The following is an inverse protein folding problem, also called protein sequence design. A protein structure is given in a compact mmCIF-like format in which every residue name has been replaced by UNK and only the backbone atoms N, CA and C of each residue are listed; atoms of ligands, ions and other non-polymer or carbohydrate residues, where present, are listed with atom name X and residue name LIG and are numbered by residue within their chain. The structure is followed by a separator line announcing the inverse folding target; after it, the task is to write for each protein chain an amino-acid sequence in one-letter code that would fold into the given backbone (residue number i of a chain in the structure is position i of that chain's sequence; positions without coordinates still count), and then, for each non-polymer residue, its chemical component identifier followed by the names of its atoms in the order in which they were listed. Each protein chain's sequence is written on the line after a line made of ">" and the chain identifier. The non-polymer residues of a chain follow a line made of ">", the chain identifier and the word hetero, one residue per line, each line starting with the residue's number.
data_IF_007597066018
#
_entry.id   IF_007597066018
#
_cell.length_a   1.000
_cell.length_b   1.000
_cell.length_c   1.000
_cell.angle_alpha   90.00
_cell.angle_beta   90.00
_cell.angle_gamma   90.00
#
_symmetry.space_group_name_H-M   'P 1'
#
loop_
_entity.id
_entity.type
_entity.pdbx_description
1 polymer ?
#
# COMPACT_ATOMS: atom_id res chain seq x y z
N UNK A 1 50.41 -26.92 56.40
CA UNK A 1 51.29 -25.79 57.15
C UNK A 1 50.68 -24.56 56.24
N UNK A 2 50.47 -23.39 56.86
CA UNK A 2 51.41 -21.87 57.45
C UNK A 2 51.91 -22.00 56.44
N UNK A 3 51.91 -20.59 56.17
CA UNK A 3 51.85 -19.20 56.92
C UNK A 3 50.82 -18.37 55.55
N UNK A 4 50.03 -17.19 55.95
CA UNK A 4 50.63 -16.47 57.67
C UNK A 4 48.76 -15.81 57.06
N UNK A 5 48.79 -14.60 57.64
CA UNK A 5 47.21 -13.86 58.21
C UNK A 5 47.70 -12.30 57.86
N UNK A 6 46.68 -11.59 57.69
CA UNK A 6 45.94 -10.12 58.22
C UNK A 6 46.90 -9.28 58.21
N UNK A 7 46.15 -7.89 58.06
CA UNK A 7 46.12 -6.30 58.28
C UNK A 7 47.21 -5.41 58.43
N UNK A 8 47.15 -4.47 57.78
CA UNK A 8 47.67 -2.84 58.62
C UNK A 8 46.48 -2.27 58.23
N UNK A 9 45.87 -1.52 59.24
CA UNK A 9 45.17 -0.18 59.60
C UNK A 9 45.85 0.53 60.37
N UNK A 10 46.44 1.77 59.68
CA UNK A 10 46.41 2.54 60.68
C UNK A 10 47.03 4.26 60.64
N UNK A 11 46.12 5.32 60.42
CA UNK A 11 46.79 6.69 61.29
C UNK A 11 47.23 7.59 59.71
N UNK A 12 46.18 8.93 59.70
CA UNK A 12 46.89 10.33 59.72
C UNK A 12 45.43 11.04 59.17
N UNK A 13 44.55 10.72 60.34
CA UNK A 13 44.67 12.15 61.17
C UNK A 13 45.46 13.12 60.71
N UNK A 14 44.04 14.78 60.95
CA UNK A 14 44.29 16.06 61.09
C UNK A 14 44.76 17.02 59.83
N UNK A 15 43.74 17.32 58.86
CA UNK A 15 43.56 19.16 59.15
C UNK A 15 42.74 19.27 59.27
N UNK A 16 41.58 20.41 59.95
CA UNK A 16 40.59 20.57 59.58
C UNK A 16 41.06 22.53 60.20
N UNK A 17 40.70 23.28 58.80
CA UNK A 17 40.58 24.56 58.93
C UNK A 17 39.97 25.05 57.50
N UNK A 18 38.74 25.34 57.71
CA UNK A 18 37.95 26.08 56.65
C UNK A 18 38.58 27.53 56.88
N UNK A 19 39.01 28.23 55.58
CA UNK A 19 38.32 29.67 55.09
C UNK A 19 38.64 30.15 53.96
N UNK A 20 37.73 30.16 53.00
CA UNK A 20 37.41 31.41 52.68
C UNK A 20 37.31 31.70 50.88
N UNK A 21 36.57 31.24 50.33
CA UNK A 21 36.23 32.16 48.85
C UNK A 21 36.57 31.84 47.53
N UNK A 22 36.41 30.62 46.59
CA UNK A 22 35.50 30.61 45.60
C UNK A 22 36.05 31.98 44.70
N UNK A 23 36.24 31.14 43.38
CA UNK A 23 35.54 31.74 42.20
C UNK A 23 35.75 31.03 40.90
N UNK A 24 34.67 30.41 40.46
CA UNK A 24 34.24 30.14 38.70
C UNK A 24 35.51 29.38 38.09
N UNK A 25 35.43 28.09 37.66
CA UNK A 25 35.25 27.28 35.89
C UNK A 25 35.89 25.78 35.71
N UNK A 26 34.85 24.82 35.53
CA UNK A 26 33.35 24.85 35.23
C UNK A 26 32.82 23.39 35.58
N UNK A 27 31.61 23.29 35.21
CA UNK A 27 30.84 22.46 35.86
C UNK A 27 30.68 21.10 34.88
N UNK A 28 30.39 19.94 36.20
CA UNK A 28 30.26 18.60 35.61
C UNK A 28 28.97 18.16 35.11
N UNK A 29 28.23 17.47 34.24
CA UNK A 29 26.79 17.33 33.36
C UNK A 29 26.34 16.36 34.65
N UNK A 30 25.01 16.84 34.80
CA UNK A 30 24.33 16.12 35.76
C UNK A 30 23.48 14.81 35.09
N UNK A 31 23.38 13.64 35.91
CA UNK A 31 22.84 12.85 35.38
C UNK A 31 21.40 12.63 36.22
N UNK A 32 20.28 13.52 35.65
CA UNK A 32 19.00 13.55 35.76
C UNK A 32 17.97 12.84 35.63
N UNK A 33 18.51 11.13 34.47
CA UNK A 33 17.48 11.16 34.07
C UNK A 33 16.26 10.57 34.86
N UNK A 34 15.36 11.55 34.32
CA UNK A 34 13.59 11.69 35.14
C UNK A 34 12.94 10.88 33.70
N UNK A 35 12.27 9.85 34.57
CA UNK A 35 10.99 9.71 34.03
C UNK A 35 10.86 8.39 32.26
N UNK A 36 10.85 7.41 33.39
CA UNK A 36 10.66 5.97 32.08
C UNK A 36 9.35 5.64 31.78
N UNK A 37 8.87 6.97 30.72
CA UNK A 37 7.38 6.68 30.25
C UNK A 37 6.90 5.38 29.39
N UNK A 38 6.02 4.71 29.47
CA UNK A 38 5.16 3.61 28.17
C UNK A 38 5.42 3.59 27.21
N UNK A 39 6.14 2.27 26.49
CA UNK A 39 5.78 2.39 25.27
C UNK A 39 4.39 2.41 24.40
N UNK A 40 3.74 2.64 25.42
CA UNK A 40 1.96 2.50 24.78
C UNK A 40 2.13 4.09 23.87
N UNK A 41 2.51 3.54 22.36
CA UNK A 41 2.45 4.68 21.33
C UNK A 41 1.57 4.91 21.37
N UNK A 42 1.43 6.52 21.90
CA UNK A 42 -0.17 7.42 21.56
C UNK A 42 -0.74 7.19 19.94
N UNK A 43 -1.98 6.48 20.22
CA UNK A 43 -2.85 6.11 19.16
C UNK A 43 -3.39 7.14 19.25
N UNK A 44 -2.66 8.35 18.60
CA UNK A 44 -3.23 9.94 17.75
C UNK A 44 -4.25 9.11 16.90
N UNK A 45 -5.58 9.76 16.71
CA UNK A 45 -6.55 9.53 16.09
C UNK A 45 -5.87 10.41 14.77
N UNK A 46 -5.32 9.04 13.59
CA UNK A 46 -5.02 9.55 12.03
C UNK A 46 -5.59 10.04 11.21
N UNK A 47 -6.77 10.89 11.19
CA UNK A 47 -7.31 11.61 10.51
C UNK A 47 -6.86 11.80 9.46
N UNK A 48 -7.00 10.86 8.08
CA UNK A 48 -6.63 10.72 6.80
C UNK A 48 -5.41 12.24 6.55
N UNK A 49 -4.60 12.41 5.51
CA UNK A 49 -3.88 13.31 5.25
C UNK A 49 -4.78 13.68 4.13
N UNK A 50 -4.86 15.26 3.64
CA UNK A 50 -5.01 15.68 2.12
C UNK A 50 -4.36 15.11 1.12
N UNK A 51 -4.86 14.50 0.23
CA UNK A 51 -4.91 13.68 -0.86
C UNK A 51 -5.26 12.94 -1.59
N UNK A 52 -4.32 12.00 -2.65
CA UNK A 52 -5.37 11.69 -4.12
C UNK A 52 -5.60 9.95 -3.56
N UNK A 53 -6.69 9.44 -3.66
CA UNK A 53 -7.18 8.09 -2.75
C UNK A 53 -7.93 7.20 -3.64
N UNK A 54 -7.36 5.91 -3.63
CA UNK A 54 -8.35 4.52 -3.61
C UNK A 54 -9.14 4.57 -2.40
N UNK A 55 -10.60 4.66 -2.46
CA UNK A 55 -11.38 3.85 -1.29
C UNK A 55 -11.42 2.71 -1.66
N UNK A 56 -11.51 1.28 -0.90
CA UNK A 56 -11.37 0.35 -0.60
C UNK A 56 -11.96 -0.55 0.37
N UNK A 57 -13.14 -1.00 0.04
CA UNK A 57 -14.44 -1.73 1.03
C UNK A 57 -13.84 -2.81 1.55
N UNK A 58 -13.64 -2.83 3.21
CA UNK A 58 -13.06 -4.08 3.80
C UNK A 58 -13.65 -5.65 4.06
N UNK A 59 -14.91 -5.41 2.92
CA UNK A 59 -16.15 -6.71 3.04
C UNK A 59 -15.48 -7.36 2.08
N UNK A 60 -16.04 -6.55 1.28
CA UNK A 60 -15.77 -7.60 -0.47
C UNK A 60 -14.82 -7.24 -1.14
N UNK A 61 -13.71 -6.35 -0.71
CA UNK A 61 -12.89 -6.45 -1.56
C UNK A 61 -12.22 -5.53 -2.59
N UNK A 62 -13.52 -4.39 -2.52
CA UNK A 62 -14.14 -3.50 -4.30
C UNK A 62 -13.59 -2.18 -3.58
N UNK A 63 -13.44 -1.59 -4.86
CA UNK A 63 -13.10 -0.23 -5.33
C UNK A 63 -14.85 0.98 -5.28
N UNK A 64 -14.37 1.97 -4.61
CA UNK A 64 -15.33 3.21 -4.60
C UNK A 64 -15.62 3.86 -6.05
N UNK A 65 -16.46 3.71 -6.80
CA UNK A 65 -16.32 4.29 -8.37
C UNK A 65 -17.96 4.88 -7.91
N UNK A 66 -17.92 5.79 -9.32
CA UNK A 66 -18.87 5.96 -10.04
C UNK A 66 -20.01 5.00 -11.04
N UNK A 67 -20.49 5.22 -10.62
CA UNK A 67 -21.76 4.04 -11.50
C UNK A 67 -21.21 3.72 -13.01
N UNK A 68 -21.19 3.00 -13.34
CA UNK A 68 -20.71 2.12 -14.68
C UNK A 68 -22.02 2.52 -15.63
N UNK A 69 -23.13 3.00 -15.06
CA UNK A 69 -24.35 3.43 -16.03
C UNK A 69 -24.17 5.09 -16.68
N UNK A 70 -23.02 5.94 -15.75
CA UNK A 70 -22.86 7.44 -16.37
C UNK A 70 -21.18 7.07 -17.46
N UNK A 71 -21.42 5.58 -18.05
CA UNK A 71 -19.87 5.41 -18.68
C UNK A 71 -20.25 6.44 -20.29
N UNK A 72 -19.51 6.91 -20.87
CA UNK A 72 -17.81 7.02 -21.00
C UNK A 72 -17.50 8.38 -19.94
N UNK A 73 -18.56 8.63 -19.62
CA UNK A 73 -18.29 10.38 -19.26
C UNK A 73 -18.17 10.60 -17.14
N UNK A 74 -18.62 9.54 -16.85
CA UNK A 74 -18.87 9.85 -15.06
C UNK A 74 -19.23 11.06 -14.62
N UNK A 75 -19.93 11.91 -15.18
CA UNK A 75 -19.91 13.36 -14.65
C UNK A 75 -20.99 14.00 -14.64
N UNK A 76 -22.13 12.66 -14.59
CA UNK A 76 -23.38 13.41 -14.10
C UNK A 76 -23.59 13.78 -13.24
N UNK A 77 -24.26 14.54 -12.62
CA UNK A 77 -24.68 15.24 -11.82
C UNK A 77 -26.01 14.23 -11.29
N UNK A 78 -25.61 13.95 -10.06
CA UNK A 78 -26.36 12.87 -9.44
C UNK A 78 -26.49 11.11 -10.01
N UNK A 79 -25.56 10.87 -10.69
CA UNK A 79 -24.73 9.96 -10.50
C UNK A 79 -24.77 9.32 -9.41
N UNK A 80 -25.12 7.42 -9.54
CA UNK A 80 -24.85 6.82 -8.22
C UNK A 80 -23.25 6.44 -7.98
N UNK A 81 -22.80 5.96 -6.80
CA UNK A 81 -21.74 5.37 -6.43
C UNK A 81 -22.13 3.81 -6.17
N UNK A 82 -20.91 3.17 -7.13
CA UNK A 82 -20.91 1.77 -6.52
C UNK A 82 -19.60 0.87 -6.39
N UNK A 83 -19.40 0.05 -5.88
CA UNK A 83 -17.85 -0.99 -5.66
C UNK A 83 -18.02 -1.76 -6.69
N UNK A 84 -16.52 -1.84 -7.59
CA UNK A 84 -16.39 -3.03 -8.32
C UNK A 84 -14.46 -3.20 -7.99
N UNK A 85 -14.62 -4.06 -9.23
CA UNK A 85 -12.85 -4.63 -9.35
C UNK A 85 -12.02 -3.63 -9.86
N UNK A 86 -10.81 -3.67 -9.17
CA UNK A 86 -9.65 -2.93 -10.05
C UNK A 86 -9.44 -2.57 -11.08
N UNK A 87 -9.48 -1.77 -11.95
CA UNK A 87 -8.79 -1.09 -13.41
C UNK A 87 -8.49 -0.54 -13.57
N UNK A 88 -7.93 0.28 -12.60
CA UNK A 88 -6.68 1.75 -12.71
C UNK A 88 -7.81 2.85 -13.20
N UNK A 89 -8.96 2.96 -13.24
CA UNK A 89 -9.83 4.30 -14.39
C UNK A 89 -9.72 5.24 -13.57
N UNK A 90 -9.76 6.17 -13.68
CA UNK A 90 -9.92 7.78 -13.39
C UNK A 90 -11.07 7.92 -12.48
N UNK A 91 -12.56 6.96 -12.29
CA UNK A 91 -13.62 7.05 -11.97
C UNK A 91 -13.47 6.25 -10.50
N UNK A 92 -12.19 5.99 -10.10
CA UNK A 92 -11.75 4.69 -8.86
C UNK A 92 -11.37 6.06 -7.91
N UNK A 93 -10.74 7.29 -8.62
CA UNK A 93 -9.93 7.76 -7.92
C UNK A 93 -10.50 8.81 -7.72
N UNK A 94 -10.34 8.96 -5.94
CA UNK A 94 -10.72 10.63 -5.64
C UNK A 94 -9.66 11.30 -4.41
N UNK A 95 -10.18 12.71 -4.48
CA UNK A 95 -9.35 13.66 -3.58
C UNK A 95 -9.94 13.98 -2.49
N UNK A 96 -9.53 13.59 -1.26
CA UNK A 96 -9.80 13.67 -0.10
C UNK A 96 -9.20 15.37 0.60
N UNK A 97 -9.67 16.32 0.46
CA UNK A 97 -9.65 17.99 0.86
C UNK A 97 -10.37 17.59 2.58
N UNK A 98 -8.95 18.29 3.28
CA UNK A 98 -9.65 18.33 4.75
C UNK A 98 -9.47 20.07 4.62
N UNK A 99 -10.60 20.09 5.38
CA UNK A 99 -11.17 21.32 5.59
C UNK A 99 -11.02 21.87 6.77
N UNK A 100 -10.08 21.76 7.45
CA UNK A 100 -9.62 21.99 8.77
C UNK A 100 -10.27 22.47 10.04
N UNK A 101 -11.23 21.61 9.89
CA UNK A 101 -12.37 21.96 10.94
C UNK A 101 -12.66 20.62 11.40
N UNK A 102 -12.49 19.62 11.34
CA UNK A 102 -12.74 18.15 11.49
C UNK A 102 -13.75 17.26 10.88
N UNK A 103 -13.29 18.31 9.71
CA UNK A 103 -14.37 17.36 8.17
C UNK A 103 -13.36 17.54 6.92
N UNK A 104 -13.84 16.53 6.00
CA UNK A 104 -13.16 16.82 4.65
C UNK A 104 -14.28 16.25 3.72
N UNK A 105 -13.95 17.18 2.20
CA UNK A 105 -14.57 16.86 0.82
C UNK A 105 -13.62 15.38 0.46
N UNK A 106 -14.84 15.03 -0.47
CA UNK A 106 -14.22 13.64 -0.86
C UNK A 106 -14.68 13.87 -2.22
N UNK A 107 -13.86 13.93 -3.60
CA UNK A 107 -14.69 14.97 -4.73
C UNK A 107 -13.61 13.98 -5.76
N UNK A 108 -14.20 13.28 -7.21
CA UNK A 108 -13.61 12.12 -7.98
C UNK A 108 -12.77 13.52 -8.68
N UNK A 109 -11.76 12.48 -9.30
CA UNK A 109 -10.67 13.08 -10.10
C UNK A 109 -11.21 12.95 -11.62
N UNK A 110 -11.98 12.13 -12.20
CA UNK A 110 -13.21 12.57 -13.34
C UNK A 110 -13.56 13.65 -13.58
N UNK A 111 -14.39 14.24 -12.54
CA UNK A 111 -15.73 15.22 -12.45
C UNK A 111 -15.48 16.43 -11.82
N UNK A 112 -14.27 16.20 -11.26
CA UNK A 112 -13.99 17.26 -9.62
C UNK A 112 -15.97 17.66 -9.26
N UNK A 113 -16.60 16.42 -8.80
CA UNK A 113 -17.63 16.95 -8.29
C UNK A 113 -17.75 16.00 -6.46
N UNK A 114 -18.50 16.11 -6.12
CA UNK A 114 -18.00 15.58 -4.34
C UNK A 114 -19.40 14.82 -4.57
N UNK A 115 -18.61 13.67 -3.45
CA UNK A 115 -19.32 12.41 -2.96
C UNK A 115 -20.36 13.28 -1.71
N UNK A 116 -21.73 13.04 -1.98
CA UNK A 116 -22.43 13.91 -1.51
C UNK A 116 -24.18 12.73 -0.97
N UNK A 117 -24.49 12.69 0.43
CA UNK A 117 -25.83 12.08 0.36
C UNK A 117 -26.93 13.15 -0.52
N UNK A 118 -27.50 12.28 -0.97
CA UNK A 118 -28.77 13.23 -1.68
C UNK A 118 -29.72 14.70 -0.65
N UNK A 119 -29.87 15.29 -1.36
CA UNK A 119 -30.64 16.65 -0.83
C UNK A 119 -32.06 15.44 -0.49
N UNK A 120 -32.40 15.80 0.56
CA UNK A 120 -33.96 15.35 1.84
C UNK A 120 -33.55 14.52 2.31
N UNK A 121 -32.89 13.50 1.47
CA UNK A 121 -32.20 12.26 2.37
C UNK A 121 -31.19 11.87 3.20
N UNK A 122 -30.69 13.05 4.45
CA UNK A 122 -29.86 13.02 5.40
C UNK A 122 -30.11 11.97 6.59
N UNK A 123 -31.06 11.88 6.35
CA UNK A 123 -31.86 11.13 7.78
C UNK A 123 -32.61 9.56 7.63
N UNK A 124 -32.20 9.32 6.41
CA UNK A 124 -32.74 8.03 5.63
C UNK A 124 -31.95 6.28 4.76
N UNK A 125 -32.29 5.46 5.56
CA UNK A 125 -31.60 4.53 5.05
C UNK A 125 -31.87 3.47 3.73
N UNK A 126 -30.76 3.35 3.74
CA UNK A 126 -30.33 2.86 2.14
C UNK A 126 -30.55 3.68 0.89
N UNK A 127 -29.91 4.98 1.46
CA UNK A 127 -29.78 6.10 0.45
C UNK A 127 -28.91 5.58 -0.40
N UNK A 128 -28.41 5.85 -1.77
CA UNK A 128 -27.85 5.51 -3.01
C UNK A 128 -26.95 6.76 -2.47
N UNK A 129 -25.54 7.02 -2.42
CA UNK A 129 -24.72 8.24 -2.54
C UNK A 129 -24.49 8.81 -4.24
N UNK A 130 -24.20 9.84 -3.88
CA UNK A 130 -24.15 10.88 -5.36
C UNK A 130 -22.70 11.36 -6.02
N UNK A 131 -22.18 11.74 -6.84
CA UNK A 131 -22.13 12.80 -7.02
C UNK A 131 -22.47 13.99 -7.29
N UNK A 132 -22.12 15.24 -7.12
CA UNK A 132 -22.90 16.71 -7.36
C UNK A 132 -21.71 17.70 -7.01
N UNK A 133 -21.68 19.26 -7.78
CA UNK A 133 -21.13 20.13 -7.39
C UNK A 133 -20.96 20.66 -6.09
N UNK A 134 -19.63 20.63 -5.48
CA UNK A 134 -19.63 21.39 -4.13
C UNK A 134 -20.13 22.27 -3.57
N UNK A 135 -20.89 22.62 -2.92
CA UNK A 135 -22.00 23.64 -2.82
C UNK A 135 -21.17 23.90 -1.09
N UNK A 136 -20.53 23.14 0.07
CA UNK A 136 -20.30 22.96 1.18
C UNK A 136 -21.46 22.68 2.02
N UNK A 137 -22.19 21.90 1.64
CA UNK A 137 -23.23 21.42 2.12
C UNK A 137 -23.05 20.65 3.53
N UNK A 138 -23.57 20.27 4.54
CA UNK A 138 -22.73 19.42 5.44
C UNK A 138 -23.22 17.94 5.14
N UNK A 139 -24.28 17.48 4.33
CA UNK A 139 -24.46 16.54 3.75
C UNK A 139 -23.60 15.78 2.38
N UNK A 140 -22.98 16.55 2.01
CA UNK A 140 -20.96 16.31 1.09
C UNK A 140 -19.51 16.82 1.81
N UNK A 141 -20.20 16.93 3.72
CA UNK A 141 -19.06 16.63 4.51
C UNK A 141 -18.79 15.79 5.05
N UNK A 142 -17.49 15.03 4.98
CA UNK A 142 -17.34 13.86 5.69
C UNK A 142 -16.27 13.93 7.06
N UNK A 143 -16.71 12.59 8.12
CA UNK A 143 -15.84 12.98 8.95
C UNK A 143 -15.06 11.31 8.86
N UNK A 144 -13.87 10.84 9.15
CA UNK A 144 -13.44 9.95 9.26
C UNK A 144 -13.28 9.12 10.70
N UNK A 145 -13.57 8.22 11.10
CA UNK A 145 -13.06 7.23 12.36
C UNK A 145 -12.23 6.36 12.19
N UNK A 146 -10.88 6.23 12.15
CA UNK A 146 -10.19 5.40 12.19
C UNK A 146 -10.95 3.60 13.65
N UNK A 147 -10.65 2.77 12.60
CA UNK A 147 -10.88 1.80 13.63
C UNK A 147 -9.84 0.96 14.12
N UNK A 148 -10.17 0.19 14.91
CA UNK A 148 -8.74 -0.74 15.95
C UNK A 148 -8.10 -1.63 14.63
N UNK A 149 -8.93 -1.82 13.77
CA UNK A 149 -7.97 -2.71 12.40
C UNK A 149 -7.32 -1.53 11.31
N UNK A 150 -7.18 0.06 11.41
CA UNK A 150 -7.05 0.80 10.69
C UNK A 150 -7.42 1.35 9.67
N UNK A 151 -8.86 0.48 9.53
CA UNK A 151 -9.73 0.91 8.49
C UNK A 151 -10.06 2.16 9.05
N UNK A 152 -11.17 3.21 8.44
CA UNK A 152 -12.13 4.17 8.61
C UNK A 152 -13.58 4.09 8.70
N UNK A 153 -14.41 4.40 9.39
CA UNK A 153 -15.38 4.83 8.68
C UNK A 153 -16.05 6.13 8.71
N UNK A 154 -16.66 6.15 7.00
CA UNK A 154 -16.77 7.79 6.94
C UNK A 154 -18.20 7.93 6.96
N UNK A 155 -18.34 9.04 8.02
CA UNK A 155 -19.75 9.66 8.37
C UNK A 155 -20.49 11.28 7.48
N UNK A 156 -21.67 11.01 7.30
CA UNK A 156 -21.68 12.49 6.61
C UNK A 156 -21.95 12.98 7.88
N UNK A 157 -21.70 14.55 7.96
CA UNK A 157 -21.43 15.42 8.59
C UNK A 157 -22.93 15.98 8.97
N UNK A 158 -23.66 15.60 8.24
CA UNK A 158 -25.57 15.84 8.01
C UNK A 158 -26.07 15.16 9.27
N UNK A 159 -25.30 13.76 9.51
CA UNK A 159 -25.73 13.12 10.89
C UNK A 159 -25.82 13.34 11.88
N UNK A 160 -24.71 14.23 12.45
CA UNK A 160 -24.97 14.94 13.72
C UNK A 160 -26.26 16.00 14.42
N UNK A 161 -27.39 16.01 12.81
CA UNK A 161 -28.59 16.59 13.30
C UNK A 161 -29.38 15.43 14.15
N UNK A 162 -29.40 14.16 14.00
CA UNK A 162 -29.91 12.66 14.24
C UNK A 162 -29.38 12.04 15.25
N UNK A 163 -30.06 11.38 16.31
CA UNK A 163 -29.58 10.22 17.11
C UNK A 163 -29.41 8.77 16.04
N UNK A 164 -29.11 8.35 14.66
CA UNK A 164 -28.66 7.78 14.09
C UNK A 164 -26.99 7.82 14.08
N UNK A 165 -25.98 7.66 14.25
CA UNK A 165 -24.57 7.49 13.44
C UNK A 165 -25.11 6.64 11.80
N UNK A 166 -25.09 7.84 11.56
CA UNK A 166 -24.99 7.42 9.89
C UNK A 166 -23.48 7.21 9.18
N UNK A 167 -23.62 6.28 8.57
CA UNK A 167 -21.97 5.59 7.75
C UNK A 167 -22.14 5.53 6.27
N UNK A 168 -21.32 5.62 5.76
CA UNK A 168 -21.06 5.26 4.07
C UNK A 168 -20.70 3.67 4.33
N UNK A 169 -21.73 2.70 3.66
CA UNK A 169 -21.44 1.43 3.50
C UNK A 169 -21.53 0.58 2.01
N UNK A 170 -21.28 -0.33 1.87
CA UNK A 170 -21.19 -1.06 0.84
C UNK A 170 -23.16 -1.67 0.94
N UNK A 171 -23.62 -1.74 0.13
CA UNK A 171 -25.05 -2.31 0.02
C UNK A 171 -25.30 -3.48 0.21
N UNK A 172 -26.34 -4.26 0.47
CA UNK A 172 -26.48 -5.09 1.31
C UNK A 172 -26.94 -6.40 -0.75
N UNK A 173 -27.10 -5.79 -1.56
CA UNK A 173 -27.29 -6.93 -2.73
C UNK A 173 -25.81 -7.62 -3.04
N UNK A 174 -26.25 -8.96 -4.42
CA UNK A 174 -25.72 -10.03 -4.36
C UNK A 174 -24.90 -9.00 -5.59
N UNK A 175 -23.54 -9.06 -6.05
CA UNK A 175 -22.93 -9.26 -6.99
C UNK A 175 -22.96 -10.01 -7.97
N UNK A 176 -24.11 -9.16 -9.13
CA UNK A 176 -24.26 -10.41 -10.55
C UNK A 176 -24.47 -9.15 -11.43
N UNK A 177 -22.73 -8.86 -12.05
CA UNK A 177 -22.74 -8.14 -13.71
C UNK A 177 -23.06 -6.70 -12.97
N UNK A 178 -23.85 -6.02 -12.00
CA UNK A 178 -23.56 -4.83 -11.84
C UNK A 178 -22.61 -4.79 -10.65
N UNK A 179 -22.37 -3.41 -10.28
CA UNK A 179 -21.26 -2.94 -9.11
C UNK A 179 -22.69 -2.63 -7.90
N UNK A 180 -22.26 -3.36 -6.85
CA UNK A 180 -23.03 -2.65 -5.40
C UNK A 180 -22.84 -0.99 -5.26
N UNK A 181 -24.34 -0.66 -5.08
CA UNK A 181 -24.06 0.42 -4.93
C UNK A 181 -23.99 0.88 -3.57
N UNK A 182 -22.91 2.10 -3.22
CA UNK A 182 -22.67 2.54 -1.87
C UNK A 182 -23.62 3.29 -0.99
N UNK A 183 -24.26 3.08 -0.36
CA UNK A 183 -25.20 3.59 0.65
C UNK A 183 -24.93 4.26 1.83
N UNK A 184 -25.92 5.06 2.41
CA UNK A 184 -25.78 5.81 3.98
C UNK A 184 -26.55 4.70 4.45
N UNK A 185 -26.11 4.24 5.17
CA UNK A 185 -26.82 3.20 6.28
C UNK A 185 -26.85 3.67 7.90
N UNK A 186 -27.53 2.98 9.02
CA UNK A 186 -26.61 3.34 10.31
C UNK A 186 -26.02 2.53 10.64
N UNK A 187 -24.78 3.05 11.53
CA UNK A 187 -23.45 2.15 11.48
C UNK A 187 -23.72 0.88 12.89
N UNK A 188 -23.41 -0.21 12.32
CA UNK A 188 -23.09 -1.19 13.26
C UNK A 188 -22.12 -2.06 13.44
N UNK A 189 -21.24 -1.62 14.73
CA UNK A 189 -19.64 -2.63 15.33
C UNK A 189 -20.06 -4.42 15.04
N UNK A 190 -19.60 -4.34 13.87
CA UNK A 190 -20.13 -6.00 13.67
C UNK A 190 -18.89 -6.62 12.83
N UNK A 191 -18.91 -8.24 12.23
CA UNK A 191 -17.93 -8.13 12.18
C UNK A 191 -18.27 -9.13 10.50
N UNK A 192 -18.86 -7.79 9.56
CA UNK A 192 -19.27 -8.11 8.04
C UNK A 192 -18.64 -6.95 7.65
N UNK A 193 -18.00 -5.97 8.17
CA UNK A 193 -17.01 -4.72 7.43
C UNK A 193 -17.55 -4.23 6.43
N UNK A 194 -18.58 -4.09 5.97
CA UNK A 194 -19.15 -3.24 4.83
C UNK A 194 -18.98 -1.75 4.56
N UNK A 195 -18.80 -1.22 6.18
CA UNK A 195 -18.81 -0.08 6.45
C UNK A 195 -17.25 0.42 6.89
N UNK A 196 -16.43 -0.44 6.55
CA UNK A 196 -14.91 -0.19 7.10
C UNK A 196 -14.23 0.09 5.45
N UNK A 197 -13.64 1.15 5.55
CA UNK A 197 -12.66 2.01 4.24
C UNK A 197 -11.58 1.79 4.39
N UNK A 198 -10.18 1.58 3.50
CA UNK A 198 -9.19 1.87 3.40
C UNK A 198 -9.09 2.89 2.48
N UNK A 199 -7.84 3.99 2.63
CA UNK A 199 -7.76 4.93 2.03
C UNK A 199 -6.38 4.50 1.26
N UNK A 200 -6.47 4.15 0.04
CA UNK A 200 -4.82 3.42 -0.38
C UNK A 200 -4.71 4.65 -1.22
N UNK A 201 -3.53 5.70 -0.31
CA UNK A 201 -2.62 6.80 -1.03
C UNK A 201 -2.31 6.85 -2.90
N UNK A 202 -2.52 7.55 -3.39
CA UNK A 202 -1.79 7.67 -4.75
C UNK A 202 -0.39 8.47 -4.51
N UNK A 203 0.76 7.99 -4.99
CA UNK A 203 2.13 8.07 -4.95
C UNK A 203 2.69 7.52 -5.53
N UNK A 204 4.07 7.01 -4.93
CA UNK A 204 5.25 6.25 -4.86
C UNK A 204 6.11 5.21 -4.49
N UNK A 205 5.78 5.15 -2.93
CA UNK A 205 6.00 3.65 -2.03
C UNK A 205 6.05 2.49 -3.42
N UNK A 206 5.21 2.27 -3.76
CA UNK A 206 4.88 0.99 -4.77
C UNK A 206 4.94 1.26 -6.22
N UNK A 207 5.27 0.35 -6.68
CA UNK A 207 5.04 0.69 -8.00
C UNK A 207 4.51 -0.31 -8.47
N UNK A 208 3.13 -0.73 -9.23
CA UNK A 208 2.35 -1.71 -9.49
C UNK A 208 2.26 -1.70 -11.28
N UNK A 209 2.53 -2.68 -11.81
CA UNK A 209 2.74 -2.39 -13.18
C UNK A 209 1.89 -3.62 -14.00
N UNK A 210 0.80 -3.59 -14.72
CA UNK A 210 0.57 -4.31 -15.00
C UNK A 210 0.06 -3.95 -16.83
N UNK A 211 0.57 -4.79 -18.05
CA UNK A 211 0.54 -4.79 -19.11
C UNK A 211 -0.72 -5.27 -19.59
N UNK A 212 -1.85 -4.12 -20.59
CA UNK A 212 -3.05 -5.22 -20.96
C UNK A 212 -2.88 -6.71 -21.69
N UNK A 213 -3.24 -7.14 -21.91
CA UNK A 213 -3.56 -8.29 -22.83
C UNK A 213 -5.01 -8.53 -23.29
N UNK A 214 -5.60 -8.46 -24.38
CA UNK A 214 -6.72 -8.82 -25.14
C UNK A 214 -7.25 -9.93 -24.57
N UNK A 215 -8.18 -10.26 -23.53
CA UNK A 215 -9.14 -11.13 -22.56
C UNK A 215 -8.39 -11.41 -21.61
N UNK A 216 -7.19 -10.84 -20.87
CA UNK A 216 -6.96 -11.12 -19.80
C UNK A 216 -6.75 -10.22 -19.01
N UNK A 217 -7.02 -10.20 -17.45
CA UNK A 217 -7.42 -9.24 -16.47
C UNK A 217 -6.20 -9.96 -15.84
N UNK A 218 -5.73 -8.56 -15.55
CA UNK A 218 -4.00 -8.22 -14.95
C UNK A 218 -4.28 -7.09 -14.21
N UNK A 219 -5.29 -6.16 -13.84
CA UNK A 219 -5.37 -5.19 -13.21
C UNK A 219 -6.48 -5.46 -11.75
N UNK A 220 -7.20 -6.09 -11.15
CA UNK A 220 -7.56 -6.83 -10.34
C UNK A 220 -6.65 -7.27 -9.59
N UNK A 221 -5.85 -8.38 -9.69
CA UNK A 221 -4.79 -8.69 -8.56
C UNK A 221 -3.88 -7.28 -8.48
N UNK A 222 -3.49 -6.28 -8.82
CA UNK A 222 -3.14 -4.93 -8.64
C UNK A 222 -3.65 -4.38 -7.37
N UNK A 223 -5.03 -4.45 -7.79
CA UNK A 223 -5.85 -3.91 -6.65
C UNK A 223 -5.63 -4.26 -5.25
N UNK A 224 -6.25 -6.03 -5.50
CA UNK A 224 -5.89 -7.12 -4.58
C UNK A 224 -4.72 -6.99 -3.64
N UNK A 225 -3.71 -6.66 -4.28
CA UNK A 225 -2.20 -6.22 -3.54
C UNK A 225 -2.11 -5.25 -2.49
N UNK A 226 -2.80 -4.16 -3.21
CA UNK A 226 -2.74 -2.76 -2.30
C UNK A 226 -3.44 -2.76 -0.71
N UNK A 227 -4.01 -3.79 -0.22
CA UNK A 227 -4.42 -3.55 0.81
C UNK A 227 -3.47 -4.66 2.07
N UNK A 228 -2.84 -5.36 1.37
CA UNK A 228 -1.31 -6.02 2.09
C UNK A 228 -0.21 -5.00 1.94
N UNK A 229 -0.34 -4.62 0.83
CA UNK A 229 0.76 -3.52 0.69
C UNK A 229 1.15 -2.10 1.91
N UNK A 230 -0.14 -1.76 1.97
CA UNK A 230 -0.57 -0.67 2.99
C UNK A 230 -0.20 -1.03 4.36
N UNK A 231 -1.00 -2.19 4.37
CA UNK A 231 -0.90 -2.76 6.21
C UNK A 231 0.74 -3.05 6.35
N UNK A 232 1.63 -3.22 5.51
CA UNK A 232 3.09 -3.48 5.99
C UNK A 232 3.60 -1.85 5.81
N UNK A 233 3.19 -0.72 5.08
CA UNK A 233 3.51 0.70 5.73
C UNK A 233 4.05 1.21 4.30
N UNK A 234 3.89 0.78 3.52
CA UNK A 234 3.58 1.43 1.64
C UNK A 234 2.65 1.39 1.39
N UNK A 235 1.87 3.44 1.68
CA UNK A 235 0.72 3.50 1.79
C UNK A 235 0.15 4.36 0.37
N UNK A 236 1.62 4.70 -0.33
CA UNK A 236 1.64 5.84 -1.39
C UNK A 236 1.42 4.94 -2.67
N UNK A 237 0.61 4.46 -3.50
CA UNK A 237 0.66 3.96 -4.65
C UNK A 237 0.29 4.45 -5.95
N UNK A 238 1.47 3.83 -7.17
CA UNK A 238 1.70 4.24 -8.08
C UNK A 238 1.24 3.06 -8.71
N UNK A 239 -0.43 2.52 -9.41
CA UNK A 239 -0.74 1.91 -10.25
C UNK A 239 -0.72 1.95 -11.80
N UNK A 240 -0.53 1.33 -12.94
CA UNK A 240 -0.19 1.17 -14.23
C UNK A 240 -1.09 0.22 -14.97
N UNK A 241 -1.82 0.37 -15.10
CA UNK A 241 -2.21 -0.71 -16.19
C UNK A 241 -2.65 -0.10 -17.32
N UNK A 242 -1.58 -0.54 -18.53
CA UNK A 242 -1.78 -0.23 -19.70
C UNK A 242 -1.15 -1.02 -20.50
N UNK A 243 -1.63 -0.69 -22.09
CA UNK A 243 -1.25 -1.49 -23.66
C UNK A 243 0.25 -1.48 -23.72
N UNK A 244 0.98 -0.16 -23.60
CA UNK A 244 2.60 0.24 -23.30
C UNK A 244 2.71 1.15 -22.94
N UNK A 245 4.07 0.75 -22.48
CA UNK A 245 5.21 1.84 -21.40
C UNK A 245 6.64 1.40 -21.79
N UNK A 246 7.40 2.68 -22.02
CA UNK A 246 8.89 2.52 -21.93
C UNK A 246 9.34 1.95 -21.15
N UNK A 247 10.83 1.85 -21.43
CA UNK A 247 11.73 1.14 -20.74
C UNK A 247 11.71 1.96 -19.32
N UNK A 248 12.40 3.44 -20.48
CA UNK A 248 12.60 4.40 -19.62
C UNK A 248 11.57 5.31 -18.63
N UNK A 249 10.33 4.91 -18.47
CA UNK A 249 9.53 5.51 -17.44
C UNK A 249 9.57 3.91 -16.64
N UNK A 250 9.46 2.78 -16.96
CA UNK A 250 9.93 1.91 -15.73
C UNK A 250 10.42 1.72 -14.91
N UNK A 251 12.16 2.27 -15.64
CA UNK A 251 13.44 2.12 -14.86
C UNK A 251 12.88 3.32 -13.72
N UNK A 252 12.76 4.91 -14.26
CA UNK A 252 12.30 6.05 -13.40
C UNK A 252 11.17 5.32 -12.15
N UNK A 253 10.42 4.93 -12.45
CA UNK A 253 9.75 4.32 -11.19
C UNK A 253 9.81 3.36 -10.58
N UNK A 254 10.64 2.37 -11.02
CA UNK A 254 11.26 1.85 -10.28
C UNK A 254 12.34 2.13 -9.27
N UNK A 255 12.94 3.17 -9.77
CA UNK A 255 14.30 3.68 -8.59
C UNK A 255 13.34 5.15 -7.69
N UNK A 256 12.24 5.24 -7.74
CA UNK A 256 11.50 5.98 -7.13
C UNK A 256 10.58 5.22 -5.69
N UNK A 257 10.85 3.37 -6.51
CA UNK A 257 9.97 2.83 -5.53
C UNK A 257 10.44 1.57 -4.61
N UNK A 258 9.63 1.84 -3.63
CA UNK A 258 9.93 1.38 -2.03
C UNK A 258 9.55 -0.92 -2.65
N UNK A 259 8.58 -0.91 -3.15
CA UNK A 259 8.26 -1.79 -3.90
C UNK A 259 7.95 -2.05 -5.43
N UNK A 260 7.97 -2.68 -6.04
CA UNK A 260 8.12 -3.02 -7.46
C UNK A 260 7.39 -4.17 -7.62
N UNK A 261 6.27 -4.16 -8.24
CA UNK A 261 5.50 -5.62 -8.81
C UNK A 261 5.37 -5.27 -10.11
N UNK A 262 5.64 -6.41 -11.47
CA UNK A 262 4.93 -6.52 -12.80
C UNK A 262 4.30 -7.57 -12.51
N UNK A 263 3.12 -7.37 -13.18
CA UNK A 263 2.37 -8.47 -13.93
C UNK A 263 1.86 -8.44 -15.36
N UNK A 264 3.41 -8.73 -16.00
CA UNK A 264 3.49 -8.55 -17.38
C UNK A 264 3.75 -10.50 -17.89
N UNK A 265 4.13 -10.44 -19.40
CA UNK A 265 4.88 -11.54 -20.03
C UNK A 265 6.17 -12.02 -19.76
N UNK A 266 7.05 -12.63 -19.44
CA UNK A 266 8.18 -13.19 -19.01
C UNK A 266 8.98 -13.53 -19.77
N UNK A 267 10.37 -13.13 -20.90
CA UNK A 267 11.28 -14.05 -21.57
C UNK A 267 12.48 -13.84 -21.09
N UNK A 268 13.02 -15.03 -21.69
CA UNK A 268 14.90 -15.10 -21.57
C UNK A 268 15.34 -14.63 -22.87
N UNK A 269 16.54 -14.42 -23.16
CA UNK A 269 17.58 -14.65 -24.34
C UNK A 269 18.82 -15.24 -24.11
N UNK A 270 20.05 -15.15 -24.50
CA UNK A 270 21.40 -15.11 -24.28
C UNK A 270 22.24 -14.71 -23.48
N UNK A 271 21.69 -13.25 -23.10
CA UNK A 271 22.18 -12.65 -22.29
C UNK A 271 21.28 -11.96 -21.22
N UNK A 272 20.35 -12.48 -20.20
CA UNK A 272 19.48 -12.57 -19.61
C UNK A 272 17.82 -12.82 -19.62
N UNK A 273 17.26 -12.10 -18.67
CA UNK A 273 15.70 -12.36 -19.10
C UNK A 273 14.99 -10.54 -19.27
N UNK A 274 13.67 -10.36 -19.40
CA UNK A 274 13.00 -9.15 -19.36
C UNK A 274 11.41 -9.44 -19.24
N UNK A 275 10.72 -8.37 -18.89
CA UNK A 275 9.40 -8.56 -18.85
C UNK A 275 9.03 -7.69 -20.09
N UNK A 276 8.31 -7.81 -20.55
CA UNK A 276 7.60 -7.18 -22.09
C UNK A 276 6.89 -6.20 -21.54
N UNK A 277 7.24 -4.98 -22.03
CA UNK A 277 5.77 -3.71 -21.74
C UNK A 277 5.09 -3.21 -22.81
N UNK A 278 4.93 -4.13 -23.87
CA UNK A 278 3.79 -3.57 -24.32
C UNK A 278 3.02 -5.48 -25.13
N UNK A 279 1.87 -4.57 -25.65
CA UNK A 279 1.12 -5.93 -26.19
C UNK A 279 1.45 -6.13 -27.74
N UNK A 280 1.98 -5.48 -27.94
CA UNK A 280 2.71 -5.74 -29.44
C UNK A 280 3.68 -6.59 -29.46
N UNK A 281 4.40 -6.79 -28.07
CA UNK A 281 5.98 -6.65 -27.79
C UNK A 281 7.39 -5.72 -28.11
N UNK A 282 6.68 -4.49 -28.54
CA UNK A 282 8.05 -3.88 -28.72
C UNK A 282 8.59 -3.56 -28.06
N UNK A 283 8.10 -3.29 -26.74
CA UNK A 283 8.65 -2.35 -25.79
C UNK A 283 8.65 -3.83 -24.60
N UNK A 284 10.02 -3.76 -24.05
CA UNK A 284 10.89 -4.95 -22.50
C UNK A 284 11.97 -3.90 -21.77
N UNK A 285 11.95 -4.38 -20.68
CA UNK A 285 12.72 -3.50 -19.53
C UNK A 285 13.40 -5.29 -19.49
N UNK A 286 14.81 -5.01 -19.57
CA UNK A 286 15.65 -6.32 -19.83
C UNK A 286 16.55 -6.16 -18.26
N UNK A 287 16.66 -7.77 -17.79
CA UNK A 287 18.16 -7.43 -16.60
C UNK A 287 19.11 -6.22 -17.29
N UNK A 288 19.67 -6.24 -18.39
CA UNK A 288 21.08 -5.76 -18.97
C UNK A 288 20.55 -4.28 -18.67
N UNK A 289 19.35 -3.63 -18.65
CA UNK A 289 18.77 -2.27 -18.34
C UNK A 289 18.52 -1.48 -17.17
N UNK A 290 18.66 -2.50 -16.14
CA UNK A 290 18.64 -2.29 -15.18
C UNK A 290 20.08 -2.54 -14.68
N UNK A 291 20.90 -3.32 -14.68
CA UNK A 291 22.78 -3.70 -14.45
C UNK A 291 23.47 -4.33 -15.70
N UNK A 292 24.47 -3.53 -15.69
CA UNK A 292 25.64 -3.91 -16.43
C UNK A 292 26.79 -4.89 -16.58
N UNK A 293 26.37 -5.93 -16.57
CA UNK A 293 27.25 -7.19 -16.16
C UNK A 293 28.64 -7.03 -16.93
N UNK A 294 29.20 -6.48 -17.80
CA UNK A 294 30.43 -6.16 -18.30
C UNK A 294 30.93 -4.88 -17.59
N UNK A 295 30.54 -4.07 -17.15
CA UNK A 295 30.78 -3.41 -16.33
C UNK A 295 30.85 -3.32 -14.71
N UNK A 296 30.18 -3.90 -14.18
CA UNK A 296 30.02 -4.12 -12.94
C UNK A 296 29.27 -3.23 -12.56
N UNK A 297 27.93 -2.47 -13.21
CA UNK A 297 27.62 -1.60 -12.52
C UNK A 297 26.33 -1.33 -12.32
N UNK A 298 25.16 -0.95 -11.90
CA UNK A 298 24.09 -0.10 -11.84
C UNK A 298 23.46 0.85 -12.70
N UNK A 299 22.76 0.40 -13.35
CA UNK A 299 21.89 1.19 -14.64
C UNK A 299 20.55 1.99 -14.52
N UNK A 300 19.97 1.25 -13.20
CA UNK A 300 18.54 1.95 -12.07
C UNK A 300 19.57 1.73 -10.96
N UNK A 301 19.43 2.79 -10.09
CA UNK A 301 19.71 3.00 -8.62
C UNK A 301 18.37 2.79 -8.10
N UNK A 302 18.61 1.28 -7.06
CA UNK A 302 17.84 0.41 -6.43
C UNK A 302 17.79 0.16 -4.97
N UNK A 303 18.63 1.72 -4.20
CA UNK A 303 19.30 1.28 -2.65
C UNK A 303 18.03 1.53 -2.12
N UNK A 304 16.79 1.92 -2.39
CA UNK A 304 15.65 2.09 -1.36
C UNK A 304 14.89 1.01 -1.81
N UNK A 305 15.29 0.24 -2.63
CA UNK A 305 13.97 -0.84 -2.88
C UNK A 305 13.83 -1.90 -2.38
N UNK A 306 12.61 -2.44 -1.27
CA UNK A 306 12.97 -3.02 -0.19
C UNK A 306 12.04 -4.80 -0.80
N UNK A 307 11.55 -5.08 -2.19
CA UNK A 307 11.32 -5.68 -3.08
C UNK A 307 10.89 -5.58 -4.32
N UNK A 308 11.29 -6.42 -5.39
CA UNK A 308 11.24 -6.41 -6.76
C UNK A 308 10.51 -7.71 -6.94
N UNK A 309 8.78 -7.85 -7.41
CA UNK A 309 8.61 -9.14 -7.70
C UNK A 309 8.27 -8.66 -9.54
N UNK A 310 8.92 -9.68 -10.14
CA UNK A 310 8.56 -9.83 -11.86
C UNK A 310 7.99 -11.07 -11.94
N UNK A 311 6.97 -10.74 -12.07
CA UNK A 311 5.34 -11.86 -12.23
C UNK A 311 5.73 -11.76 -13.74
N UNK A 312 6.35 -13.18 -14.56
CA UNK A 312 5.56 -13.69 -15.33
C UNK A 312 6.36 -14.48 -15.87
N UNK A 313 6.73 -15.17 -16.94
CA UNK A 313 7.66 -16.55 -17.67
C UNK A 313 8.61 -16.36 -17.65
N UNK A 314 9.74 -17.15 -16.79
CA UNK A 314 11.52 -16.91 -16.86
C UNK A 314 12.35 -15.91 -16.73
N UNK A 315 11.27 -14.86 -15.91
CA UNK A 315 11.53 -13.76 -15.82
C UNK A 315 12.89 -14.33 -14.22
N UNK A 316 13.20 -15.38 -14.06
CA UNK A 316 14.06 -15.74 -12.75
C UNK A 316 14.77 -16.97 -13.67
N UNK A 317 14.78 -17.08 -14.77
CA UNK A 317 15.56 -18.74 -15.30
C UNK A 317 17.06 -18.60 -15.27
N UNK A 318 17.73 -17.65 -15.52
CA UNK A 318 19.18 -17.59 -16.07
C UNK A 318 19.44 -17.33 -14.24
N UNK A 319 20.62 -17.90 -13.41
CA UNK A 319 21.62 -17.94 -11.96
C UNK A 319 22.08 -16.36 -11.96
N UNK A 320 22.99 -16.00 -13.06
CA UNK A 320 23.60 -14.71 -12.90
C UNK A 320 23.31 -13.33 -13.76
N UNK A 321 22.10 -13.94 -14.72
CA UNK A 321 21.72 -13.14 -15.81
C UNK A 321 20.32 -12.35 -15.70
N UNK A 322 19.51 -13.07 -14.98
CA UNK A 322 17.63 -12.76 -14.54
C UNK A 322 17.72 -11.75 -14.31
N UNK A 323 16.21 -11.16 -14.16
CA UNK A 323 15.60 -10.13 -13.94
C UNK A 323 15.93 -9.84 -11.84
N UNK A 324 15.69 -10.67 -11.05
CA UNK A 324 16.37 -10.68 -9.91
C UNK A 324 17.48 -10.44 -9.17
N UNK A 325 18.32 -11.11 -9.93
CA UNK A 325 20.00 -10.67 -9.97
C UNK A 325 20.72 -9.30 -10.36
N UNK A 326 19.78 -8.93 -11.41
CA UNK A 326 20.25 -7.56 -11.72
C UNK A 326 19.57 -6.31 -10.74
N UNK A 327 18.17 -6.85 -10.19
CA UNK A 327 17.61 -5.96 -9.43
C UNK A 327 18.31 -5.93 -8.06
N UNK A 328 18.71 -6.95 -7.46
CA UNK A 328 19.81 -7.16 -6.19
C UNK A 328 21.19 -6.51 -6.52
N UNK A 329 21.43 -7.23 -7.64
CA UNK A 329 23.09 -6.50 -8.28
C UNK A 329 23.08 -4.91 -8.26
N UNK A 330 21.98 -4.19 -8.28
CA UNK A 330 21.53 -2.80 -8.88
C UNK A 330 21.42 -2.03 -7.08
N UNK A 331 21.06 -3.02 -6.36
CA UNK A 331 20.90 -2.22 -5.16
C UNK A 331 19.54 -2.71 -4.41
N UNK A 332 18.69 -3.24 -4.80
CA UNK A 332 17.48 -3.34 -3.92
C UNK A 332 17.74 -5.09 -2.86
N UNK A 333 16.95 -4.94 -1.68
CA UNK A 333 17.15 -5.81 -0.58
C UNK A 333 16.67 -7.25 -1.54
N UNK A 334 15.67 -7.33 -2.00
CA UNK A 334 15.16 -8.45 -2.68
C UNK A 334 14.41 -8.32 -3.72
N UNK A 335 14.63 -9.36 -4.37
CA UNK A 335 13.82 -9.66 -5.53
C UNK A 335 13.52 -11.55 -6.34
N UNK A 336 12.11 -11.25 -6.62
CA UNK A 336 11.34 -12.67 -6.76
C UNK A 336 11.39 -12.63 -8.32
N UNK A 337 11.31 -14.04 -9.23
CA UNK A 337 10.99 -14.43 -10.40
C UNK A 337 11.05 -15.63 -10.34
N UNK A 338 9.81 -16.08 -11.80
CA UNK A 338 9.83 -17.50 -12.32
C UNK A 338 10.93 -17.89 -13.06
N UNK A 339 11.20 -19.00 -12.73
CA UNK A 339 12.37 -20.05 -13.69
C UNK A 339 11.07 -20.46 -14.84
N UNK A 340 9.92 -21.03 -15.06
CA UNK A 340 9.32 -21.64 -15.89
C UNK A 340 8.34 -20.83 -16.74
N UNK A 341 7.50 -21.37 -17.50
CA UNK A 341 6.04 -20.71 -17.56
C UNK A 341 5.13 -20.74 -16.51
N UNK A 342 4.41 -19.74 -16.38
CA UNK A 342 3.52 -19.23 -15.69
C UNK A 342 1.86 -19.06 -16.22
N UNK A 343 0.60 -19.86 -15.68
CA UNK A 343 -0.29 -19.40 -16.59
C UNK A 343 -0.78 -18.70 -15.51
N UNK A 344 -1.46 -17.69 -16.79
CA UNK A 344 -1.56 -16.02 -16.06
C UNK A 344 -2.62 -16.01 -14.99
N UNK A 345 -3.68 -16.62 -15.12
CA UNK A 345 -4.68 -17.21 -13.81
C UNK A 345 -3.96 -17.54 -12.56
N UNK A 346 -3.17 -18.31 -12.32
CA UNK A 346 -2.43 -19.21 -10.92
C UNK A 346 -0.97 -17.60 -11.08
N UNK A 347 -0.59 -17.07 -12.27
CA UNK A 347 -0.17 -16.03 -11.96
C UNK A 347 -0.41 -14.50 -10.70
N UNK A 348 -2.22 -14.61 -11.23
CA UNK A 348 -2.85 -14.01 -10.35
C UNK A 348 -2.80 -14.14 -9.08
N UNK A 349 -3.78 -15.41 -8.68
CA UNK A 349 -3.94 -16.31 -7.50
C UNK A 349 -2.35 -16.05 -6.90
N UNK A 350 -1.32 -16.78 -7.01
CA UNK A 350 -0.15 -16.79 -6.48
C UNK A 350 0.28 -15.63 -5.51
N UNK A 351 0.29 -13.84 -6.57
CA UNK A 351 0.92 -13.11 -5.95
C UNK A 351 0.14 -12.40 -5.15
N UNK A 352 -1.87 -12.59 -4.85
CA UNK A 352 -2.42 -12.66 -3.89
C UNK A 352 -1.81 -13.46 -2.75
N UNK A 353 -1.65 -14.82 -2.75
CA UNK A 353 -0.85 -15.43 -2.10
C UNK A 353 0.43 -14.72 -1.23
N UNK A 354 1.00 -14.67 -2.27
CA UNK A 354 2.55 -14.25 -1.48
C UNK A 354 1.97 -13.08 -0.92
N UNK A 355 1.23 -12.20 -1.36
CA UNK A 355 1.63 -10.64 -0.54
C UNK A 355 0.93 -10.92 0.97
N UNK A 356 -0.56 -12.20 1.07
CA UNK A 356 -0.54 -12.09 2.08
C UNK A 356 -0.52 -12.58 3.36
N UNK A 357 0.92 -13.76 2.66
CA UNK A 357 1.93 -14.09 3.65
C UNK A 357 3.20 -13.08 3.97
N UNK A 358 3.55 -12.18 3.35
CA UNK A 358 4.25 -11.51 3.44
C UNK A 358 3.97 -10.30 4.13
N UNK A 359 2.81 -9.95 4.14
CA UNK A 359 2.40 -9.05 5.36
C UNK A 359 1.83 -9.79 6.77
N UNK A 360 1.80 -10.94 6.63
CA UNK A 360 1.44 -11.52 8.07
C UNK A 360 2.90 -12.17 8.43
N UNK A 361 4.30 -11.16 8.07
CA UNK A 361 5.86 -11.31 8.66
C UNK A 361 6.39 -12.56 7.89
N UNK A 362 5.78 -13.08 7.32
CA UNK A 362 7.02 -14.47 6.41
C UNK A 362 8.50 -13.63 5.64
N UNK A 363 8.97 -13.85 5.45
CA UNK A 363 9.88 -13.76 4.95
C UNK A 363 10.07 -13.85 3.45
N UNK A 364 10.67 -13.45 2.16
CA UNK A 364 10.13 -13.38 0.62
C UNK A 364 10.38 -15.10 0.33
N UNK A 365 11.08 -15.52 1.08
CA UNK A 365 12.21 -17.34 0.44
C UNK A 365 10.11 -17.91 1.01
N UNK A 366 10.25 -17.66 2.45
CA UNK A 366 9.29 -18.65 2.71
C UNK A 366 7.73 -17.89 2.46
N UNK A 367 7.35 -17.27 2.14
CA UNK A 367 6.25 -16.18 1.54
C UNK A 367 5.87 -17.04 0.06
N UNK A 368 6.99 -16.56 -0.73
CA UNK A 368 6.93 -17.86 -1.77
C UNK A 368 6.61 -19.25 -1.60
N UNK A 369 7.83 -19.78 -1.23
CA UNK A 369 7.24 -21.09 -0.70
C UNK A 369 5.73 -21.52 -0.28
N UNK A 370 4.70 -20.35 0.52
CA UNK A 370 3.52 -21.01 0.90
C UNK A 370 2.34 -20.44 -0.07
N UNK A 371 3.21 -19.83 -0.87
CA UNK A 371 2.45 -19.27 -1.98
C UNK A 371 2.23 -19.90 -2.98
N UNK A 372 3.39 -20.65 -3.27
CA UNK A 372 3.32 -21.91 -4.53
C UNK A 372 2.82 -23.51 -3.97
N UNK A 373 2.53 -23.32 -2.51
CA UNK A 373 2.39 -24.43 -1.66
C UNK A 373 0.44 -24.95 -2.11
N UNK A 374 -0.33 -23.88 -2.82
CA UNK A 374 -1.26 -23.69 -3.26
C UNK A 374 -1.76 -24.24 -4.65
N UNK A 375 -0.17 -24.35 -5.49
CA UNK A 375 -0.60 -24.88 -7.13
C UNK A 375 0.42 -25.86 -6.94
N UNK A 376 0.73 -26.86 -6.33
CA UNK A 376 1.97 -27.96 -6.54
C UNK A 376 1.37 -28.73 -7.89
N UNK A 377 2.75 -29.12 -8.50
CA UNK A 377 2.29 -29.41 -10.02
C UNK A 377 1.55 -28.21 -11.19
N UNK A 378 1.29 -27.25 -10.48
CA UNK A 378 0.36 -26.48 -11.13
C UNK A 378 0.96 -25.48 -12.26
N UNK A 379 1.13 -25.44 -13.65
CA UNK A 379 1.71 -24.45 -14.37
C UNK A 379 2.95 -23.69 -13.75
N UNK A 380 4.42 -24.21 -13.51
CA UNK A 380 5.16 -23.33 -12.82
C UNK A 380 5.24 -22.75 -11.85
N UNK A 381 4.02 -22.55 -10.96
CA UNK A 381 3.86 -21.98 -9.65
C UNK A 381 5.17 -22.17 -8.80
N UNK A 382 5.52 -23.48 -8.50
CA UNK A 382 6.70 -23.88 -7.92
C UNK A 382 7.99 -23.72 -8.02
N UNK A 383 7.87 -23.05 -9.69
CA UNK A 383 8.86 -22.78 -10.12
C UNK A 383 9.75 -21.00 -10.28
N UNK A 384 9.84 -20.93 -8.51
CA UNK A 384 10.56 -19.25 -8.51
C UNK A 384 11.85 -19.17 -8.32
N UNK A 385 12.76 -18.44 -8.38
CA UNK A 385 13.68 -17.85 -7.48
C UNK A 385 13.77 -16.32 -7.39
N UNK A 386 14.00 -16.23 -5.89
CA UNK A 386 14.52 -15.19 -4.92
C UNK A 386 16.06 -15.17 -4.93
N UNK A 387 16.05 -13.80 -4.58
CA UNK A 387 17.61 -13.10 -4.46
C UNK A 387 17.52 -12.01 -3.76
N UNK A 388 18.58 -12.32 -3.19
CA UNK A 388 18.67 -11.52 -1.10
C UNK A 388 20.14 -10.92 -1.34
#
# INVERSE_FOLDING_TARGET
>A
MKKFLSAVLTIALLICAFSNLTFALDAPIDVSATVHDDPAAVYATLEPRGGEYYLYNSDLGNYLQIDNNDDPAYNTNGAFMELWDFDNGAYQEWEVVNLYNGYYEIHSKVSNMSLAVPEGETNTANVKVIQEPYSGYTRQQWKFTQTSRGTYIIRPRSAENFATDWCLSAGSGVITGEGRNVLQVAYSNDSDYKDEWQLLGIGNDAFLLGITESGRDRATVLGKIMPYIDGMGYNDFRAIVTDSITCSSVKNYMAESRIFVSRSHGNSDGDGTYIILSEDNTQYIHSRDIYNFSTNTPLVDLTNCDLMLFVGCYTGINDNTSLPYAAVAAGADCAVGFMDTIHWVVANEWTEFFFNYYANGFSVERACYQASSKFINVFGADSYRVVE
#
